data_IF_928548162542
#
_entry.id   IF_928548162542
#
_cell.length_a   1.000
_cell.length_b   1.000
_cell.length_c   1.000
_cell.angle_alpha   90.00
_cell.angle_beta   90.00
_cell.angle_gamma   90.00
#
_symmetry.space_group_name_H-M   'P 1'
#
loop_
_entity.id
_entity.type
_entity.pdbx_description
1 polymer ?
#
# COMPACT_ATOMS: atom_id res chain seq x y z
N UNK A 1 -15.64 -2.65 -4.03
CA UNK A 1 -15.85 -3.78 -4.64
C UNK A 1 -14.30 -4.57 -5.65
N UNK A 2 -14.12 -5.68 -5.50
CA UNK A 2 -12.80 -6.55 -6.33
C UNK A 2 -13.71 -6.47 -7.58
N UNK A 3 -13.11 -6.25 -8.51
CA UNK A 3 -13.31 -5.97 -10.22
C UNK A 3 -13.10 -7.78 -10.20
N UNK A 4 -15.07 -7.99 -11.07
CA UNK A 4 -14.70 -9.86 -11.25
C UNK A 4 -13.72 -9.79 -12.42
N UNK A 5 -13.23 -11.18 -11.81
CA UNK A 5 -11.94 -11.45 -13.19
C UNK A 5 -12.81 -11.74 -14.46
N UNK A 6 -12.69 -11.29 -15.87
CA UNK A 6 -13.43 -11.46 -16.93
C UNK A 6 -13.16 -13.23 -17.24
N UNK A 7 -14.45 -13.70 -17.67
CA UNK A 7 -14.26 -15.29 -18.36
C UNK A 7 -13.43 -15.48 -19.31
N UNK A 8 -13.36 -16.56 -19.21
CA UNK A 8 -12.16 -17.29 -20.53
C UNK A 8 -12.47 -17.02 -22.04
N UNK A 9 -14.19 -16.99 -22.15
CA UNK A 9 -15.06 -16.63 -23.12
C UNK A 9 -14.83 -14.86 -23.58
N UNK A 10 -15.15 -14.26 -22.08
CA UNK A 10 -15.02 -12.85 -22.40
C UNK A 10 -13.96 -12.51 -22.35
N UNK A 11 -12.71 -12.81 -22.12
CA UNK A 11 -11.21 -12.96 -22.92
C UNK A 11 -11.40 -12.75 -24.29
N UNK A 12 -11.55 -14.16 -24.79
CA UNK A 12 -11.16 -14.37 -25.91
C UNK A 12 -12.21 -13.61 -27.12
N UNK A 13 -13.30 -13.13 -26.20
CA UNK A 13 -14.48 -12.35 -27.73
C UNK A 13 -13.27 -10.97 -27.46
N UNK A 14 -13.03 -10.39 -26.53
CA UNK A 14 -12.66 -9.56 -26.48
C UNK A 14 -10.97 -9.21 -27.37
N UNK A 15 -10.53 -10.62 -27.24
CA UNK A 15 -8.99 -10.48 -28.28
C UNK A 15 -9.11 -10.60 -29.14
N UNK A 16 -10.86 -11.59 -29.98
CA UNK A 16 -10.77 -11.58 -31.18
C UNK A 16 -11.18 -10.10 -32.09
N UNK A 17 -11.89 -9.60 -30.81
CA UNK A 17 -12.61 -7.87 -31.29
C UNK A 17 -11.08 -6.71 -31.69
N UNK A 18 -10.02 -7.27 -30.66
CA UNK A 18 -9.30 -6.40 -30.64
C UNK A 18 -7.95 -6.44 -31.88
N UNK A 19 -8.25 -7.89 -31.95
CA UNK A 19 -7.31 -8.14 -33.12
C UNK A 19 -7.62 -8.07 -34.19
N UNK A 20 -9.03 -8.17 -34.68
CA UNK A 20 -9.56 -7.51 -36.03
C UNK A 20 -9.71 -6.14 -36.23
N UNK A 21 -9.71 -5.15 -35.22
CA UNK A 21 -10.04 -3.72 -35.41
C UNK A 21 -8.66 -2.89 -34.72
N UNK A 22 -7.74 -3.23 -34.12
CA UNK A 22 -6.88 -2.52 -32.91
C UNK A 22 -7.08 -1.90 -31.73
N UNK A 23 -6.26 -1.72 -31.09
CA UNK A 23 -6.98 -1.30 -29.94
C UNK A 23 -7.64 0.45 -29.88
N UNK A 24 -8.88 0.64 -29.40
CA UNK A 24 -9.29 1.79 -30.09
C UNK A 24 -8.70 3.04 -28.93
N UNK A 25 -7.57 3.14 -28.72
CA UNK A 25 -6.98 4.16 -28.13
C UNK A 25 -7.34 5.65 -28.19
N UNK A 26 -8.01 6.64 -28.28
CA UNK A 26 -7.85 8.27 -28.23
C UNK A 26 -6.66 8.54 -28.87
N UNK A 27 -6.56 9.08 -29.33
CA UNK A 27 -5.47 9.47 -29.93
C UNK A 27 -5.99 11.12 -29.80
N UNK A 28 -4.70 11.53 -28.25
CA UNK A 28 -5.04 13.00 -27.45
C UNK A 28 -4.13 13.86 -28.29
N UNK A 29 -4.54 14.99 -28.57
CA UNK A 29 -3.35 15.62 -29.41
C UNK A 29 -3.14 17.00 -28.33
N UNK A 30 -4.28 17.32 -27.76
CA UNK A 30 -4.18 18.88 -26.59
C UNK A 30 -4.49 18.38 -25.16
N UNK A 31 -4.02 19.17 -24.53
CA UNK A 31 -4.00 19.53 -22.98
C UNK A 31 -5.68 19.43 -22.54
N UNK A 32 -6.51 20.07 -24.01
CA UNK A 32 -8.25 19.70 -23.30
C UNK A 32 -8.25 18.45 -23.30
N UNK A 33 -7.90 17.48 -24.48
CA UNK A 33 -8.35 16.46 -24.78
C UNK A 33 -7.77 15.61 -23.46
N UNK A 34 -6.64 14.99 -23.22
CA UNK A 34 -6.34 15.16 -21.96
C UNK A 34 -7.34 15.54 -20.87
N UNK A 35 -7.63 16.19 -20.34
CA UNK A 35 -8.41 16.57 -19.31
C UNK A 35 -9.94 16.07 -19.22
N UNK A 36 -10.43 16.36 -20.66
CA UNK A 36 -11.54 15.96 -21.27
C UNK A 36 -12.05 14.26 -21.09
N UNK A 37 -11.10 13.42 -21.18
CA UNK A 37 -10.93 11.98 -21.07
C UNK A 37 -10.51 11.68 -20.06
N UNK A 38 -9.96 12.26 -19.38
CA UNK A 38 -9.81 12.21 -17.80
C UNK A 38 -11.04 12.56 -16.84
N UNK A 39 -11.41 13.53 -17.05
CA UNK A 39 -13.08 13.69 -16.58
C UNK A 39 -13.89 12.51 -16.82
N UNK A 40 -14.38 12.03 -18.09
CA UNK A 40 -14.70 11.03 -18.56
C UNK A 40 -14.58 9.69 -18.09
N UNK A 41 -13.02 9.47 -17.33
CA UNK A 41 -12.77 8.09 -16.72
C UNK A 41 -13.38 8.76 -14.94
N UNK A 42 -13.43 9.87 -14.82
CA UNK A 42 -13.60 10.17 -13.33
C UNK A 42 -11.99 10.10 -12.80
N UNK A 43 -11.46 10.39 -12.92
CA UNK A 43 -9.50 10.85 -12.79
C UNK A 43 -9.28 12.04 -12.03
N UNK A 44 -9.56 12.11 -10.59
CA UNK A 44 -9.23 13.48 -10.48
C UNK A 44 -7.75 13.96 -10.89
N UNK A 45 -6.79 15.47 -10.36
CA UNK A 45 -6.46 15.14 -10.97
C UNK A 45 -4.89 15.30 -10.05
N UNK A 46 -5.15 14.97 -8.84
CA UNK A 46 -4.45 14.40 -8.03
C UNK A 46 -3.70 12.83 -8.39
N UNK A 47 -4.75 11.71 -8.50
CA UNK A 47 -4.57 10.47 -9.30
C UNK A 47 -3.93 10.50 -10.89
N UNK A 48 -4.02 11.57 -11.69
CA UNK A 48 -3.77 11.69 -12.81
C UNK A 48 -2.37 12.23 -12.67
N UNK A 49 -1.59 12.99 -12.04
CA UNK A 49 -0.69 13.27 -11.65
C UNK A 49 0.63 12.19 -10.61
N UNK A 50 -0.22 11.46 -9.86
CA UNK A 50 0.33 10.58 -9.18
C UNK A 50 0.91 9.32 -9.62
N UNK A 51 -0.05 9.16 -10.66
CA UNK A 51 0.18 7.57 -12.01
C UNK A 51 1.11 8.14 -12.56
N UNK A 52 1.24 9.58 -13.38
CA UNK A 52 2.61 9.42 -14.46
C UNK A 52 3.52 10.29 -13.49
N UNK A 53 3.76 10.49 -12.22
CA UNK A 53 4.50 10.53 -11.73
C UNK A 53 5.64 8.88 -11.49
N UNK A 54 4.02 8.10 -11.17
CA UNK A 54 5.10 6.63 -10.78
C UNK A 54 5.28 5.98 -12.00
N UNK A 55 4.78 6.67 -13.50
CA UNK A 55 6.00 5.88 -14.29
C UNK A 55 6.99 6.64 -14.64
N UNK A 56 6.90 8.32 -14.59
CA UNK A 56 8.09 8.65 -15.66
C UNK A 56 9.01 9.05 -14.65
N UNK A 57 8.99 8.62 -12.87
CA UNK A 57 9.87 8.25 -12.03
C UNK A 57 10.25 6.90 -11.85
N UNK A 58 11.80 6.29 -11.10
CA UNK A 58 11.61 4.94 -10.42
C UNK A 58 10.66 5.55 -9.48
N UNK A 59 9.47 6.07 -9.28
CA UNK A 59 8.82 6.48 -7.98
C UNK A 59 8.80 5.32 -7.00
N UNK A 60 8.57 5.04 -5.81
CA UNK A 60 8.64 4.41 -5.03
C UNK A 60 7.88 4.40 -3.25
N UNK A 61 6.78 6.06 -3.82
CA UNK A 61 5.94 6.27 -3.07
C UNK A 61 5.23 4.85 -2.33
N UNK A 62 4.68 4.17 -3.28
CA UNK A 62 3.58 3.46 -2.52
C UNK A 62 4.58 2.11 -1.89
N UNK A 63 5.58 1.44 -2.54
CA UNK A 63 6.36 0.85 -1.77
C UNK A 63 7.12 1.60 -0.80
N UNK A 64 7.34 2.42 -0.53
CA UNK A 64 7.87 3.05 0.92
C UNK A 64 6.40 3.33 1.67
N UNK A 65 5.46 3.88 1.28
CA UNK A 65 4.38 4.07 2.17
C UNK A 65 4.22 2.76 2.66
N UNK A 66 4.39 1.49 2.23
CA UNK A 66 4.00 0.23 2.42
C UNK A 66 5.35 -0.51 3.60
N UNK A 67 6.51 0.44 3.28
CA UNK A 67 7.41 0.02 3.95
C UNK A 67 7.44 0.77 5.82
N UNK A 68 6.85 2.15 5.46
CA UNK A 68 6.65 3.24 6.79
C UNK A 68 5.23 2.22 7.35
N UNK A 69 4.39 1.83 7.32
CA UNK A 69 3.45 1.22 7.69
C UNK A 69 3.84 0.11 8.89
N UNK A 70 4.48 -0.85 7.95
CA UNK A 70 5.19 -1.84 8.46
C UNK A 70 6.32 -1.78 9.34
N UNK A 71 7.17 -0.48 9.24
CA UNK A 71 7.98 0.12 9.95
C UNK A 71 7.35 0.45 11.84
N UNK A 72 6.14 1.08 11.48
CA UNK A 72 5.46 1.59 12.39
C UNK A 72 5.06 0.34 13.46
N UNK A 73 4.22 -0.75 12.32
CA UNK A 73 3.63 -1.82 13.28
C UNK A 73 4.83 -2.70 14.32
N UNK A 74 6.01 -3.03 13.39
CA UNK A 74 7.20 -3.52 14.01
C UNK A 74 7.43 -2.55 15.61
N UNK A 75 7.76 -1.45 15.27
CA UNK A 75 7.93 -0.97 16.06
C UNK A 75 6.96 -0.66 17.54
N UNK A 76 6.03 -0.76 17.45
CA UNK A 76 4.68 -0.99 18.11
C UNK A 76 5.06 -2.39 18.97
N UNK A 77 5.24 -3.37 18.15
CA UNK A 77 5.26 -4.70 18.71
C UNK A 77 6.92 -5.29 19.60
N UNK A 78 7.77 -4.07 19.40
CA UNK A 78 8.77 -4.17 20.09
C UNK A 78 8.62 -3.57 21.20
N UNK A 79 8.00 -2.29 20.92
CA UNK A 79 7.05 -1.22 22.10
C UNK A 79 6.22 -2.44 23.84
N UNK A 80 5.61 -3.27 22.75
CA UNK A 80 4.50 -4.13 23.60
C UNK A 80 5.22 -5.14 23.90
N UNK A 81 6.14 -5.55 23.62
CA UNK A 81 7.54 -6.67 23.89
C UNK A 81 8.48 -6.43 25.30
N UNK A 82 8.42 -5.17 24.26
CA UNK A 82 9.09 -4.83 26.45
C UNK A 82 8.18 -4.05 27.43
N UNK A 83 6.78 -4.23 27.05
CA UNK A 83 6.19 -3.77 28.07
C UNK A 83 5.27 -5.46 28.84
N UNK A 84 6.21 -6.69 28.30
CA UNK A 84 5.81 -7.74 28.69
C UNK A 84 4.45 -8.61 28.41
N UNK A 85 4.10 -7.82 27.14
CA UNK A 85 2.59 -8.19 27.29
C UNK A 85 2.59 -7.61 25.58
N UNK A 86 2.42 -8.84 24.42
CA UNK A 86 1.99 -8.90 22.97
C UNK A 86 0.18 -8.40 22.73
N UNK A 87 0.12 -7.72 22.44
CA UNK A 87 -1.62 -7.51 21.93
C UNK A 87 -1.87 -8.65 20.98
N UNK A 88 -3.47 -8.82 21.09
CA UNK A 88 -3.65 -9.54 19.56
C UNK A 88 -3.54 -8.68 18.38
N UNK A 89 -2.98 -8.91 16.76
CA UNK A 89 -2.01 -8.42 16.22
C UNK A 89 -3.05 -6.91 15.35
N UNK A 90 -4.71 -7.46 15.98
CA UNK A 90 -5.40 -6.67 14.82
C UNK A 90 -5.44 -5.64 16.00
N UNK A 91 -5.05 -5.31 17.48
CA UNK A 91 -5.54 -4.36 17.77
C UNK A 91 -4.45 -3.67 18.09
N UNK A 92 -3.09 -3.91 17.73
CA UNK A 92 -1.55 -3.11 17.18
C UNK A 92 -2.05 -2.48 16.06
N UNK A 93 -2.59 -3.29 15.38
CA UNK A 93 -2.84 -2.38 13.71
C UNK A 93 -3.89 -1.03 14.13
N UNK A 94 -4.62 -1.23 15.24
CA UNK A 94 -5.57 -0.15 15.02
C UNK A 94 -4.78 0.51 16.19
N UNK A 95 -4.36 0.04 16.95
CA UNK A 95 -3.43 1.47 17.99
C UNK A 95 -2.16 2.43 16.89
N UNK A 96 -1.88 1.66 15.86
CA UNK A 96 -0.96 2.23 15.04
C UNK A 96 -1.79 2.98 14.36
N UNK A 97 -2.58 2.76 13.54
CA UNK A 97 -3.52 3.22 12.52
C UNK A 97 -4.29 4.74 13.24
N UNK A 98 -4.19 4.83 14.08
CA UNK A 98 -4.95 5.94 15.36
C UNK A 98 -3.64 6.78 16.06
N UNK A 99 -2.56 6.69 15.91
CA UNK A 99 -1.62 7.84 16.20
C UNK A 99 -1.47 8.71 14.91
N UNK A 100 -1.14 10.04 15.55
CA UNK A 100 -1.01 11.45 15.04
C UNK A 100 -0.09 10.96 13.80
N UNK A 101 0.97 10.32 14.52
CA UNK A 101 1.89 9.71 13.86
C UNK A 101 1.86 9.23 12.13
N UNK A 102 0.97 8.27 12.45
CA UNK A 102 0.57 7.51 10.95
C UNK A 102 0.21 8.30 10.15
N UNK A 103 -0.99 9.32 10.35
CA UNK A 103 -1.91 10.15 9.72
C UNK A 103 -0.88 11.12 9.30
N UNK A 104 0.12 11.71 9.81
CA UNK A 104 0.95 13.28 9.30
C UNK A 104 1.76 12.60 8.41
N UNK A 105 2.36 10.97 8.41
CA UNK A 105 3.06 10.11 7.05
C UNK A 105 2.33 9.81 6.12
N UNK A 106 0.78 9.86 6.27
CA UNK A 106 -0.55 9.86 5.51
C UNK A 106 -0.14 10.54 4.91
N UNK A 107 -0.33 12.02 4.91
CA UNK A 107 -0.45 13.07 3.99
C UNK A 107 0.50 13.55 3.68
N UNK A 108 1.75 13.19 4.37
CA UNK A 108 3.03 13.46 3.30
C UNK A 108 3.52 12.69 1.88
N UNK A 109 2.95 11.08 2.16
CA UNK A 109 3.01 10.46 0.67
C UNK A 109 1.65 10.80 -0.11
N UNK A 110 0.48 10.84 0.01
CA UNK A 110 -0.96 10.74 -0.80
C UNK A 110 -1.69 12.34 -0.29
N UNK A 111 -0.84 13.80 -0.03
CA UNK A 111 -1.89 14.99 0.40
C UNK A 111 -2.99 15.16 -0.09
N UNK A 112 -3.15 14.48 -1.52
CA UNK A 112 -4.74 14.59 -2.45
C UNK A 112 -5.74 13.60 -1.98
N UNK A 113 -5.42 13.22 -1.34
CA UNK A 113 -6.20 11.56 -0.31
C UNK A 113 -6.62 12.14 1.10
N UNK A 114 -7.82 11.99 1.35
CA UNK A 114 -8.29 12.09 2.60
C UNK A 114 -7.97 10.93 3.02
N UNK A 115 -7.87 10.74 4.47
CA UNK A 115 -7.10 9.77 5.40
C UNK A 115 -8.46 8.76 5.67
N UNK A 116 -8.34 7.94 5.87
CA UNK A 116 -9.70 6.98 6.08
C UNK A 116 -9.19 5.71 7.08
N UNK A 117 -9.27 5.86 8.17
CA UNK A 117 -8.68 4.91 9.23
C UNK A 117 -9.03 3.47 9.05
N UNK A 118 -10.70 2.88 8.95
CA UNK A 118 -10.53 1.91 8.23
C UNK A 118 -10.41 1.01 7.56
N UNK A 119 -9.81 1.83 6.22
CA UNK A 119 -9.20 1.36 5.09
C UNK A 119 -7.87 0.86 5.50
N UNK A 120 -7.41 1.98 6.05
CA UNK A 120 -6.01 1.85 6.78
C UNK A 120 -5.45 0.83 7.50
N UNK A 121 -6.22 0.77 8.52
CA UNK A 121 -6.69 -0.87 9.12
C UNK A 121 -6.43 -1.72 8.34
N UNK A 122 -7.57 -2.19 7.43
CA UNK A 122 -7.74 -3.16 6.71
C UNK A 122 -6.54 -3.39 5.47
N UNK A 123 -5.84 -2.28 4.95
CA UNK A 123 -4.59 -2.41 4.51
C UNK A 123 -3.56 -2.43 5.20
N UNK A 124 -3.10 -2.28 6.15
CA UNK A 124 -2.08 -2.63 7.29
C UNK A 124 -2.40 -4.44 7.55
N UNK A 125 -3.55 -4.62 8.47
CA UNK A 125 -3.84 -5.75 8.72
C UNK A 125 -3.39 -7.04 7.70
N UNK A 126 -4.05 -6.49 6.12
CA UNK A 126 -3.33 -7.71 5.12
C UNK A 126 -2.34 -7.53 4.99
N UNK A 127 -1.06 -6.14 5.32
CA UNK A 127 0.04 -6.48 5.08
C UNK A 127 1.49 -7.41 5.76
N UNK A 128 0.07 -7.82 7.04
CA UNK A 128 0.89 -8.28 8.30
C UNK A 128 0.10 -9.83 8.14
N UNK A 129 -0.29 -10.10 7.85
CA UNK A 129 -1.58 -11.29 7.04
C UNK A 129 -1.42 -12.19 6.00
N UNK A 130 -1.20 -11.99 5.08
CA UNK A 130 -0.81 -12.17 4.02
C UNK A 130 0.54 -12.49 3.95
N UNK A 131 0.66 -13.67 2.43
CA UNK A 131 2.26 -14.37 2.16
C UNK A 131 2.93 -13.03 1.59
N UNK A 132 2.46 -12.13 0.74
CA UNK A 132 3.02 -11.62 -0.17
C UNK A 132 3.90 -10.38 0.54
N UNK A 133 3.46 -10.02 2.36
CA UNK A 133 3.76 -9.08 3.43
C UNK A 133 5.10 -9.79 3.96
N UNK A 134 4.96 -11.38 3.94
CA UNK A 134 6.14 -11.42 4.89
C UNK A 134 7.34 -11.29 4.15
N UNK A 135 7.69 -11.35 2.64
CA UNK A 135 9.00 -11.09 1.90
C UNK A 135 9.72 -9.85 2.84
N UNK A 136 8.53 -9.12 3.58
CA UNK A 136 8.99 -7.91 4.02
C UNK A 136 9.29 -7.62 5.40
N UNK A 137 8.65 -8.85 6.04
CA UNK A 137 8.94 -9.11 7.46
C UNK A 137 9.92 -9.70 8.14
N UNK A 138 11.06 -9.24 7.65
CA UNK A 138 12.79 -9.84 8.04
C UNK A 138 13.84 -8.93 8.35
N UNK A 139 14.71 -9.21 8.62
CA UNK A 139 15.57 -8.63 9.20
C UNK A 139 16.43 -8.02 7.96
N UNK A 140 17.10 -6.70 8.38
CA UNK A 140 17.54 -6.01 7.47
C UNK A 140 16.52 -4.75 6.91
N UNK A 141 15.23 -4.96 7.19
CA UNK A 141 14.17 -3.63 6.56
C UNK A 141 13.72 -2.74 7.83
N UNK A 142 14.22 -3.55 9.09
CA UNK A 142 13.71 -2.50 10.42
C UNK A 142 14.89 -2.02 11.08
N UNK A 143 14.72 -1.03 11.69
CA UNK A 143 15.84 -0.45 12.73
C UNK A 143 15.11 -0.33 14.04
N UNK A 144 15.87 -0.64 15.03
CA UNK A 144 15.00 0.20 16.39
C UNK A 144 14.43 1.37 16.77
N UNK A 145 12.98 1.60 17.07
CA UNK A 145 13.26 3.40 16.99
C UNK A 145 14.21 3.87 17.90
N UNK A 146 14.54 5.20 16.78
CA UNK A 146 15.86 6.31 17.79
C UNK A 146 16.81 5.98 17.70
N UNK A 147 17.38 4.51 17.03
CA UNK A 147 18.32 4.06 16.00
C UNK A 147 19.20 3.72 15.20
N UNK A 148 20.10 3.67 15.19
CA UNK A 148 20.65 2.99 14.04
C UNK A 148 21.42 1.28 13.95
N UNK A 149 20.37 0.74 14.69
CA UNK A 149 20.45 -0.50 15.57
C UNK A 149 19.81 -1.49 14.44
N UNK A 150 20.16 -2.37 13.90
CA UNK A 150 18.71 -3.08 13.39
C UNK A 150 18.18 -3.67 14.02
N UNK A 151 16.96 -4.83 14.00
CA UNK A 151 16.26 -5.21 14.48
C UNK A 151 16.63 -6.75 14.19
N UNK A 152 17.48 -7.59 15.04
CA UNK A 152 17.34 -9.19 14.01
C UNK A 152 16.12 -10.32 14.04
N UNK A 153 16.50 -10.78 12.90
CA UNK A 153 15.13 -11.99 12.62
C UNK A 153 15.34 -12.82 14.03
N UNK A 154 15.61 -13.20 15.11
CA UNK A 154 15.12 -13.74 16.12
C UNK A 154 14.54 -13.20 17.19
N UNK A 155 14.36 -11.61 16.64
CA UNK A 155 13.99 -10.55 17.76
C UNK A 155 12.37 -10.66 16.79
N UNK A 156 12.29 -10.28 15.40
CA UNK A 156 11.69 -10.03 14.83
C UNK A 156 10.16 -11.45 15.05
N UNK A 157 10.85 -12.59 14.63
CA UNK A 157 10.16 -13.65 15.12
C UNK A 157 9.15 -14.00 16.23
N UNK A 158 10.23 -12.91 17.60
CA UNK A 158 9.49 -13.07 18.70
C UNK A 158 7.99 -12.13 18.64
N UNK A 159 8.42 -11.31 18.31
CA UNK A 159 7.46 -10.57 18.04
C UNK A 159 6.49 -10.09 17.63
N UNK A 160 6.90 -10.86 15.84
CA UNK A 160 5.35 -11.26 15.08
C UNK A 160 4.88 -12.35 15.28
N UNK A 161 5.64 -13.48 15.67
CA UNK A 161 4.94 -14.82 15.71
C UNK A 161 5.53 -15.36 16.86
N UNK A 162 4.89 -14.82 18.15
CA UNK A 162 5.61 -15.30 19.55
C UNK A 162 5.00 -16.93 19.36
N UNK A 163 5.63 -17.95 19.95
CA UNK A 163 5.13 -19.09 20.49
C UNK A 163 4.26 -19.10 21.37
N UNK A 164 3.08 -19.96 20.85
CA UNK A 164 1.89 -19.83 21.95
C UNK A 164 2.88 -21.22 23.22
#
# INVERSE_FOLDING_TARGET
MKARKPSPTEVAQKLGEAMRKGPNVPRLKTWGDLVDNLKKLKVTPGEAYRTVQEKLTSDNTRFNWKMIRLTLYVWERVREDKSGYLKPKIDTVRAVVKTRRFEDFFYGYYPDLKFDEKREIELLNKLITEKPGYAYLVEGYYLYPGSKRLIPQKHLNNVLWPKK
#
